data_IF_390402004381
#
_entry.id   IF_390402004381
#
_cell.length_a   1.000
_cell.length_b   1.000
_cell.length_c   1.000
_cell.angle_alpha   90.00
_cell.angle_beta   90.00
_cell.angle_gamma   90.00
#
_symmetry.space_group_name_H-M   'P 1'
#
loop_
_entity.id
_entity.type
_entity.pdbx_description
1 polymer ?
#
# COMPACT_ATOMS: atom_id res chain seq x y z
N UNK A 1 18.26 7.61 3.74
CA UNK A 1 17.41 9.01 3.85
C UNK A 1 17.70 10.30 4.71
N UNK A 2 17.91 11.12 4.27
CA UNK A 2 18.88 12.53 5.34
C UNK A 2 17.84 12.81 6.16
N UNK A 3 18.42 12.87 7.33
CA UNK A 3 17.98 13.65 8.59
C UNK A 3 17.25 14.77 8.61
N UNK A 4 17.64 15.92 7.76
CA UNK A 4 16.57 16.89 7.54
C UNK A 4 15.12 16.74 6.86
N UNK A 5 15.00 15.48 6.27
CA UNK A 5 14.04 14.77 5.28
C UNK A 5 12.74 14.11 6.20
N UNK A 6 13.75 13.18 7.59
CA UNK A 6 12.80 12.67 8.38
C UNK A 6 12.33 14.04 9.21
N UNK A 7 13.08 15.26 10.03
CA UNK A 7 12.56 16.41 10.81
C UNK A 7 11.74 17.30 9.57
N UNK A 8 11.79 17.44 9.03
CA UNK A 8 10.58 17.86 8.31
C UNK A 8 9.22 17.51 7.93
N UNK A 9 9.09 15.97 7.86
CA UNK A 9 8.18 15.00 7.83
C UNK A 9 7.39 14.60 9.31
N UNK A 10 7.97 15.05 10.48
CA UNK A 10 7.68 15.00 11.62
C UNK A 10 7.14 16.51 12.06
N UNK A 11 7.75 17.17 11.96
CA UNK A 11 7.21 18.70 11.73
C UNK A 11 5.74 18.84 11.26
N UNK A 12 5.71 18.69 9.71
CA UNK A 12 4.63 18.62 9.45
C UNK A 12 3.21 17.82 9.41
N UNK A 13 3.55 16.32 10.09
CA UNK A 13 2.29 15.70 10.29
C UNK A 13 2.28 14.90 11.76
N UNK A 14 2.80 15.66 12.32
CA UNK A 14 3.20 15.57 14.04
C UNK A 14 3.06 14.36 14.36
N UNK A 15 3.06 13.91 15.77
CA UNK A 15 3.12 12.88 16.45
C UNK A 15 2.69 11.53 15.45
N UNK A 16 2.49 11.56 14.11
CA UNK A 16 2.48 10.17 13.65
C UNK A 16 3.90 9.62 13.07
N UNK A 17 3.45 8.22 13.61
CA UNK A 17 4.58 7.20 13.38
C UNK A 17 5.47 6.64 11.66
N UNK A 18 5.89 8.02 11.59
CA UNK A 18 6.36 8.03 10.35
C UNK A 18 7.28 7.01 9.50
N UNK A 19 7.05 5.67 8.76
CA UNK A 19 7.79 4.69 8.74
C UNK A 19 8.16 4.64 7.39
N UNK A 20 9.47 4.76 6.74
CA UNK A 20 9.73 5.27 5.78
C UNK A 20 10.22 3.77 5.13
N UNK A 21 9.46 3.81 4.33
CA UNK A 21 9.60 2.17 3.49
C UNK A 21 10.61 2.42 2.13
N UNK A 22 11.35 1.40 1.82
CA UNK A 22 11.95 1.16 0.32
C UNK A 22 11.43 0.85 -0.51
N UNK A 23 11.40 1.60 -1.53
CA UNK A 23 10.96 1.41 -3.18
C UNK A 23 10.68 -0.18 -3.27
N UNK A 24 9.62 -0.44 -3.67
CA UNK A 24 9.15 -1.73 -4.03
C UNK A 24 8.31 -2.90 -2.78
N UNK A 25 8.79 -1.97 -1.24
CA UNK A 25 8.27 -3.09 -0.32
C UNK A 25 6.64 -3.34 -0.37
N UNK A 26 6.28 -1.86 -1.27
CA UNK A 26 4.86 -1.99 -1.13
C UNK A 26 4.09 -3.36 -2.10
N UNK A 27 4.64 -3.72 -3.05
CA UNK A 27 4.60 -4.69 -3.98
C UNK A 27 3.62 -6.08 -3.21
N UNK A 28 2.29 -6.06 -3.23
CA UNK A 28 1.71 -7.22 -2.46
C UNK A 28 1.25 -7.00 -1.44
N UNK A 29 1.19 -6.03 -0.94
CA UNK A 29 0.60 -5.34 0.34
C UNK A 29 -1.06 -5.40 -0.05
N UNK A 30 -1.75 -6.03 1.39
CA UNK A 30 -3.08 -5.94 0.93
C UNK A 30 -3.54 -4.51 1.29
N UNK A 31 -4.63 -4.04 0.75
CA UNK A 31 -5.72 -3.14 0.72
C UNK A 31 -6.99 -3.24 0.27
N UNK A 32 -7.84 -2.68 1.79
CA UNK A 32 -9.03 -2.17 1.11
C UNK A 32 -9.33 -0.81 0.95
N UNK A 33 -10.49 -1.18 -0.32
CA UNK A 33 -10.39 -0.30 -1.33
C UNK A 33 -11.90 0.51 -0.63
N UNK A 34 -12.24 1.63 -0.98
CA UNK A 34 -12.68 2.74 -0.56
C UNK A 34 -13.65 3.24 -1.69
N UNK A 35 -14.88 3.25 -1.77
CA UNK A 35 -15.67 3.82 -2.51
C UNK A 35 -15.89 5.86 -2.28
N UNK A 36 -16.63 6.63 -2.65
CA UNK A 36 -16.87 7.92 -2.72
C UNK A 36 -17.27 8.25 -1.54
N UNK A 37 -18.13 7.15 -0.72
CA UNK A 37 -18.75 7.64 0.69
C UNK A 37 -17.78 6.94 1.84
N UNK A 38 -16.69 6.46 1.25
CA UNK A 38 -15.62 5.82 2.52
C UNK A 38 -15.99 4.51 2.50
N UNK A 39 -17.20 3.70 2.10
CA UNK A 39 -17.43 2.37 2.37
C UNK A 39 -16.42 1.73 1.68
N UNK A 40 -16.24 0.82 2.59
CA UNK A 40 -15.31 -0.62 1.67
C UNK A 40 -16.12 -1.55 1.27
N UNK A 41 -15.75 -1.37 -0.33
CA UNK A 41 -16.27 -1.90 -1.26
C UNK A 41 -15.49 -3.12 -2.17
N UNK A 42 -14.68 -3.74 -1.58
CA UNK A 42 -13.60 -4.98 -1.92
C UNK A 42 -12.18 -4.43 -1.25
N UNK A 43 -11.61 -5.47 -1.75
CA UNK A 43 -10.01 -5.76 -1.34
C UNK A 43 -9.16 -5.86 -2.58
N UNK A 44 -7.90 -5.33 -2.55
CA UNK A 44 -7.02 -5.34 -3.63
C UNK A 44 -5.55 -6.25 -2.99
N UNK A 45 -4.71 -5.86 -4.05
CA UNK A 45 -3.12 -5.70 -3.21
C UNK A 45 -2.61 -4.71 -4.09
N UNK A 46 -1.21 -3.67 -4.23
CA UNK A 46 -0.72 -3.21 -4.39
C UNK A 46 0.45 -4.12 -5.95
N UNK A 47 0.01 -3.58 -6.68
CA UNK A 47 0.98 -4.11 -7.60
C UNK A 47 2.41 -3.44 -8.01
N UNK A 48 2.57 -1.91 -7.36
CA UNK A 48 3.27 -0.60 -7.80
C UNK A 48 2.53 0.28 -7.19
N UNK A 49 3.45 0.93 -6.64
CA UNK A 49 3.10 2.65 -6.50
C UNK A 49 4.58 3.39 -7.79
N UNK A 50 4.05 4.36 -8.43
CA UNK A 50 4.83 5.08 -9.32
C UNK A 50 5.04 6.46 -8.61
N UNK A 51 5.97 6.57 -8.15
CA UNK A 51 6.27 8.14 -7.55
C UNK A 51 6.32 9.48 -8.69
N UNK A 52 7.38 8.88 -9.77
CA UNK A 52 7.31 9.71 -10.67
C UNK A 52 6.10 10.19 -11.23
N UNK A 53 5.06 9.06 -11.95
CA UNK A 53 3.83 9.31 -12.74
C UNK A 53 2.31 9.63 -11.65
N UNK A 54 2.91 9.65 -10.27
CA UNK A 54 1.63 9.60 -9.47
C UNK A 54 0.43 8.93 -9.52
N UNK A 55 1.02 7.34 -9.39
CA UNK A 55 -0.17 6.68 -9.57
C UNK A 55 0.29 5.46 -8.66
N UNK A 56 -0.60 4.90 -8.23
CA UNK A 56 -0.65 3.41 -7.60
C UNK A 56 -1.56 2.14 -8.05
N UNK A 57 -0.72 1.53 -8.87
CA UNK A 57 -1.87 -0.31 -9.41
C UNK A 57 -1.60 -1.09 -8.17
N UNK A 58 -3.43 -1.07 -8.46
CA UNK A 58 -3.78 -1.95 -7.54
C UNK A 58 -4.84 -3.54 -8.35
N UNK A 59 -4.16 -4.52 -7.95
CA UNK A 59 -5.20 -5.29 -8.82
C UNK A 59 -6.11 -6.04 -7.88
N UNK A 60 -7.45 -6.20 -8.46
CA UNK A 60 -8.60 -6.39 -7.96
C UNK A 60 -9.98 -6.99 -8.49
N UNK A 61 -10.59 -7.50 -8.28
CA UNK A 61 -12.12 -7.87 -9.18
C UNK A 61 -12.69 -6.70 -8.80
N UNK A 62 -12.46 -5.61 -8.06
CA UNK A 62 -13.80 -4.61 -8.32
C UNK A 62 -13.80 -3.52 -9.34
N UNK A 63 -14.94 -3.48 -9.56
CA UNK A 63 -14.96 -2.74 -11.29
C UNK A 63 -15.44 -1.28 -10.69
N UNK A 64 -15.70 -0.75 -9.75
CA UNK A 64 -15.98 0.64 -9.60
C UNK A 64 -14.85 1.45 -9.47
N UNK A 65 -15.47 2.74 -9.27
CA UNK A 65 -14.20 3.66 -9.05
C UNK A 65 -14.31 3.60 -7.30
N UNK A 66 -12.40 3.86 -7.51
CA UNK A 66 -11.60 3.60 -5.66
C UNK A 66 -11.38 5.49 -5.48
N UNK A 67 -11.88 5.73 -4.11
CA UNK A 67 -11.47 7.05 -3.45
C UNK A 67 -10.78 7.21 -2.91
N UNK A 68 -10.22 5.92 -2.06
CA UNK A 68 -9.38 5.64 -1.10
C UNK A 68 -9.05 4.41 -0.78
N UNK A 69 -7.74 3.98 -0.20
CA UNK A 69 -6.93 2.86 0.26
C UNK A 69 -6.70 2.91 1.69
N UNK A 70 -6.94 1.74 2.59
CA UNK A 70 -6.90 1.39 3.57
C UNK A 70 -5.52 0.45 3.39
N UNK A 71 -3.94 0.74 3.84
CA UNK A 71 -3.16 -0.19 3.51
C UNK A 71 -2.96 -1.48 5.01
N UNK A 72 -3.31 -2.38 4.72
CA UNK A 72 -3.42 -3.85 6.09
C UNK A 72 -2.07 -4.23 6.15
N UNK A 73 -1.72 -4.84 7.16
CA UNK A 73 -0.47 -5.54 7.98
C UNK A 73 -0.12 -7.08 6.78
N UNK A 74 -1.11 -7.44 5.88
CA UNK A 74 -0.85 -8.59 4.95
C UNK A 74 0.23 -8.31 3.82
N UNK A 75 1.04 -9.11 3.60
CA UNK A 75 1.82 -8.78 2.26
C UNK A 75 2.34 -10.56 1.78
N UNK A 76 1.43 -10.51 0.67
CA UNK A 76 1.48 -11.45 -0.62
C UNK A 76 2.59 -11.51 -1.69
N UNK A 77 2.74 -12.59 -1.82
CA UNK A 77 3.90 -12.82 -3.03
C UNK A 77 3.26 -13.58 -4.20
N UNK A 78 3.49 -13.21 -5.17
CA UNK A 78 3.12 -13.81 -6.51
C UNK A 78 4.42 -14.58 -7.14
N UNK A 79 4.17 -16.32 -6.98
CA UNK A 79 5.01 -16.81 -6.74
C UNK A 79 4.96 -17.23 -9.09
N UNK A 80 5.74 -16.30 -9.60
CA UNK A 80 5.54 -16.66 -11.25
C UNK A 80 5.86 -18.29 -11.58
N UNK A 81 6.75 -19.10 -10.60
CA UNK A 81 6.95 -20.49 -11.54
C UNK A 81 5.56 -21.29 -11.02
N UNK A 82 4.82 -21.24 -9.97
CA UNK A 82 3.81 -22.06 -9.39
C UNK A 82 2.83 -21.57 -10.09
N UNK A 83 2.74 -20.12 -10.13
CA UNK A 83 1.31 -19.58 -10.23
C UNK A 83 0.57 -19.27 -9.20
N UNK A 84 1.15 -19.82 -8.03
CA UNK A 84 0.14 -19.64 -6.48
C UNK A 84 0.31 -18.10 -6.10
N UNK A 85 -0.84 -17.32 -5.26
CA UNK A 85 -0.29 -16.31 -4.48
C UNK A 85 -0.25 -17.27 -2.62
N UNK A 86 0.60 -16.37 -2.20
CA UNK A 86 1.30 -17.08 -0.80
C UNK A 86 1.52 -15.87 0.06
N UNK A 87 0.94 -16.29 1.38
CA UNK A 87 1.65 -15.22 2.53
C UNK A 87 3.06 -15.31 3.09
N UNK A 88 3.90 -13.54 2.35
CA UNK A 88 4.77 -13.67 2.56
C UNK A 88 5.45 -12.91 3.70
N UNK A 89 4.34 -12.42 4.45
CA UNK A 89 4.62 -11.84 6.17
C UNK A 89 2.98 -10.99 6.37
N UNK A 90 3.36 -11.12 7.63
CA UNK A 90 2.56 -9.79 8.33
C UNK A 90 3.69 -8.59 8.88
N UNK A 91 3.22 -7.86 8.68
CA UNK A 91 3.47 -6.49 9.18
C UNK A 91 2.93 -5.72 10.69
N UNK A 92 3.73 -5.94 11.41
CA UNK A 92 3.30 -5.36 12.58
C UNK A 92 3.23 -3.52 12.71
N UNK A 93 2.50 -3.08 12.13
CA UNK A 93 2.35 -1.11 12.55
C UNK A 93 3.32 -1.08 14.21
#
# INVERSE_FOLDING_TARGET
IDSNVLRRLRETYGHVRLKVLSEDWEKGLIVSLLNEKFDEVGIGYIEKIDFEKDFIKVRTNYEGKINGLIAGNIKLMYDEKTGLVREWGKWNL
#
